data_IF_226258454616
#
_entry.id   IF_226258454616
#
_cell.length_a   1.000
_cell.length_b   1.000
_cell.length_c   1.000
_cell.angle_alpha   90.00
_cell.angle_beta   90.00
_cell.angle_gamma   90.00
#
_symmetry.space_group_name_H-M   'P 1'
#
loop_
_entity.id
_entity.type
_entity.pdbx_description
1 polymer ?
#
# COMPACT_ATOMS: atom_id res chain seq x y z
N UNK A 1 19.40 -6.29 -15.10
CA UNK A 1 18.72 -5.53 -14.22
C UNK A 1 17.37 -5.79 -14.15
N UNK A 2 16.56 -6.55 -14.13
CA UNK A 2 15.41 -7.51 -13.81
C UNK A 2 15.48 -8.29 -12.45
N UNK A 3 16.92 -8.53 -11.87
CA UNK A 3 17.36 -9.38 -10.63
C UNK A 3 17.34 -8.53 -9.64
N UNK A 4 17.50 -7.28 -9.04
CA UNK A 4 17.26 -6.15 -8.48
C UNK A 4 16.13 -6.08 -8.64
N UNK A 5 15.24 -5.59 -9.38
CA UNK A 5 14.10 -5.28 -8.94
C UNK A 5 13.24 -6.06 -8.26
N UNK A 6 13.06 -7.36 -9.46
CA UNK A 6 12.07 -8.98 -8.41
C UNK A 6 12.61 -8.66 -6.89
N UNK A 7 14.00 -8.67 -6.57
CA UNK A 7 14.10 -8.60 -5.14
C UNK A 7 13.63 -7.34 -4.47
N UNK A 8 14.00 -6.36 -5.06
CA UNK A 8 13.00 -5.13 -4.32
C UNK A 8 11.49 -5.50 -4.23
N UNK A 9 10.75 -6.09 -5.10
CA UNK A 9 9.44 -6.24 -5.24
C UNK A 9 8.95 -7.31 -3.72
N UNK A 10 9.95 -8.40 -4.27
CA UNK A 10 10.04 -9.40 -2.97
C UNK A 10 10.15 -8.70 -1.90
N UNK A 11 10.93 -8.16 -1.09
CA UNK A 11 11.40 -7.41 0.13
C UNK A 11 10.66 -6.25 0.43
N UNK A 12 9.46 -5.68 -0.63
CA UNK A 12 8.49 -4.59 -0.20
C UNK A 12 7.63 -5.28 0.88
N UNK A 13 6.90 -6.48 0.84
CA UNK A 13 5.88 -6.72 1.84
C UNK A 13 6.81 -7.17 2.98
N UNK A 14 7.91 -7.49 3.47
CA UNK A 14 8.88 -7.85 4.07
C UNK A 14 9.22 -6.48 4.93
N UNK A 15 9.70 -5.57 4.31
CA UNK A 15 9.43 -3.81 4.78
C UNK A 15 8.25 -3.88 5.39
N UNK A 16 7.40 -3.70 5.07
CA UNK A 16 5.69 -3.07 5.11
C UNK A 16 5.19 -4.22 6.34
N UNK A 17 5.11 -5.36 6.58
CA UNK A 17 4.80 -5.89 7.30
C UNK A 17 5.44 -6.51 8.60
N UNK A 18 6.78 -6.75 8.16
CA UNK A 18 8.13 -6.66 9.20
C UNK A 18 8.29 -5.11 9.93
N UNK A 19 8.05 -4.43 9.04
CA UNK A 19 7.90 -3.13 9.89
C UNK A 19 6.67 -2.53 10.71
N UNK A 20 5.43 -2.94 10.24
CA UNK A 20 4.17 -3.21 10.54
C UNK A 20 4.33 -3.52 11.93
N UNK A 21 5.07 -5.16 12.14
CA UNK A 21 5.15 -5.75 13.24
C UNK A 21 5.88 -5.05 14.35
N UNK A 22 7.13 -4.35 13.99
CA UNK A 22 7.59 -3.83 15.07
C UNK A 22 6.90 -2.43 15.46
N UNK A 23 6.23 -2.25 14.52
CA UNK A 23 5.18 -0.38 14.74
C UNK A 23 4.65 -1.48 16.11
N UNK A 24 3.70 -1.87 15.45
CA UNK A 24 2.65 -2.89 16.63
C UNK A 24 3.16 -3.09 18.15
N UNK A 25 4.25 -4.06 17.92
CA UNK A 25 5.35 -4.34 19.09
C UNK A 25 5.47 -3.16 20.32
N UNK A 26 5.92 -2.08 20.04
CA UNK A 26 6.55 -0.67 20.55
C UNK A 26 5.31 -0.24 21.28
N UNK A 27 4.14 -0.15 20.35
CA UNK A 27 2.95 0.52 21.07
C UNK A 27 1.58 -0.31 21.45
N UNK A 28 2.23 -1.00 23.02
CA UNK A 28 1.05 -2.04 23.39
C UNK A 28 -0.58 -1.44 23.69
N UNK A 29 -0.73 0.03 23.44
CA UNK A 29 -1.76 0.87 23.39
C UNK A 29 -3.06 -0.13 22.40
N UNK A 30 -2.05 0.06 21.31
CA UNK A 30 -2.40 0.16 20.32
C UNK A 30 -3.67 -1.53 20.05
N UNK A 31 -5.04 -1.01 19.48
CA UNK A 31 -6.05 -1.87 19.06
C UNK A 31 -6.11 -2.14 18.14
N UNK A 32 -6.65 -3.63 17.03
CA UNK A 32 -6.44 -3.33 15.47
C UNK A 32 -7.93 -2.98 15.41
N UNK A 33 -8.70 -3.67 16.10
CA UNK A 33 -10.49 -3.16 15.84
C UNK A 33 -10.85 -1.55 16.57
N UNK A 34 -9.91 -0.85 17.14
CA UNK A 34 -10.56 0.32 17.78
C UNK A 34 -9.85 1.50 17.16
N UNK A 35 -8.64 1.48 17.02
CA UNK A 35 -7.60 2.11 15.85
C UNK A 35 -7.35 2.45 15.05
N UNK A 36 -7.21 3.58 13.86
CA UNK A 36 -6.29 2.65 13.09
C UNK A 36 -4.63 2.68 12.79
N UNK A 37 -4.18 2.10 11.72
CA UNK A 37 -2.71 2.24 11.91
C UNK A 37 -1.98 3.42 11.86
N UNK A 38 -2.15 4.50 11.07
CA UNK A 38 -1.99 6.08 11.55
C UNK A 38 -1.74 6.52 12.60
N UNK A 39 -2.73 5.97 13.90
CA UNK A 39 -2.65 6.52 15.29
C UNK A 39 -1.25 6.22 15.48
N UNK A 40 -0.35 5.47 15.50
CA UNK A 40 0.35 4.79 15.61
C UNK A 40 1.75 5.89 15.19
N UNK A 41 0.90 6.75 14.37
CA UNK A 41 1.98 8.00 13.89
C UNK A 41 1.86 9.70 14.64
N UNK A 42 0.67 9.14 15.13
CA UNK A 42 0.18 10.41 16.08
C UNK A 42 1.08 11.24 16.59
N UNK A 43 1.10 12.87 17.01
CA UNK A 43 1.71 13.87 17.27
C UNK A 43 1.99 13.60 18.89
N UNK A 44 0.92 12.95 19.48
CA UNK A 44 0.60 12.58 20.96
C UNK A 44 1.43 11.15 21.32
N UNK A 45 1.73 10.06 19.95
CA UNK A 45 2.51 9.13 20.43
C UNK A 45 4.12 9.50 20.96
N UNK A 46 5.05 9.35 21.45
CA UNK A 46 6.41 9.83 21.93
C UNK A 46 7.17 9.05 20.93
N UNK A 47 6.76 7.78 20.06
CA UNK A 47 7.39 7.33 19.49
C UNK A 47 6.99 6.68 17.79
N UNK A 48 6.25 8.36 17.71
CA UNK A 48 5.25 8.59 16.42
C UNK A 48 6.26 8.09 14.95
N UNK A 49 7.21 9.08 15.26
CA UNK A 49 8.61 8.73 14.39
C UNK A 49 8.92 7.31 13.30
N UNK A 50 8.42 6.03 14.13
CA UNK A 50 8.70 4.34 13.89
C UNK A 50 8.03 4.33 13.00
N UNK A 51 6.45 4.71 12.86
CA UNK A 51 5.00 4.69 11.81
C UNK A 51 5.94 5.53 10.97
N UNK A 52 5.99 6.67 10.80
CA UNK A 52 6.08 8.12 9.78
C UNK A 52 7.33 7.62 9.33
N UNK A 53 8.14 7.13 9.70
CA UNK A 53 9.51 6.42 8.70
C UNK A 53 9.50 5.74 8.21
N UNK A 54 9.05 4.52 9.00
CA UNK A 54 8.22 3.05 8.16
C UNK A 54 7.38 3.56 6.51
N UNK A 55 6.50 4.42 7.02
CA UNK A 55 5.92 5.07 5.97
C UNK A 55 6.53 5.53 4.66
N UNK A 56 7.38 6.69 5.01
CA UNK A 56 8.61 7.31 4.19
C UNK A 56 9.49 6.10 3.63
N UNK A 57 9.68 5.17 4.29
CA UNK A 57 10.26 4.17 3.64
C UNK A 57 9.79 3.49 2.67
N UNK A 58 8.69 2.32 3.09
CA UNK A 58 8.26 1.40 2.32
C UNK A 58 7.51 2.71 0.76
N UNK A 59 6.87 3.60 1.07
CA UNK A 59 6.43 4.37 0.30
C UNK A 59 8.12 5.15 -0.97
N UNK A 60 9.22 5.51 -0.43
CA UNK A 60 10.01 5.28 -1.33
C UNK A 60 11.12 3.95 -2.02
N UNK A 61 10.81 3.03 -1.39
CA UNK A 61 11.11 1.97 -2.26
C UNK A 61 10.44 1.70 -2.62
N UNK A 62 9.08 1.92 -2.57
CA UNK A 62 7.15 1.88 -3.75
C UNK A 62 8.22 2.78 -5.00
N UNK A 63 8.09 4.08 -4.57
CA UNK A 63 8.24 4.77 -5.60
C UNK A 63 9.61 4.39 -6.41
N UNK A 64 10.79 3.24 -6.30
CA UNK A 64 11.64 3.07 -6.73
C UNK A 64 11.38 1.93 -8.02
N UNK A 65 10.83 1.12 -7.37
CA UNK A 65 10.01 0.20 -7.91
C UNK A 65 9.16 0.42 -8.82
N UNK A 66 7.86 1.27 -8.68
CA UNK A 66 7.40 1.84 -9.44
C UNK A 66 8.21 2.66 -10.99
N UNK A 67 9.09 3.59 -10.55
CA UNK A 67 9.53 3.64 -11.71
C UNK A 67 9.85 3.07 -12.79
N UNK A 68 10.76 1.81 -12.61
CA UNK A 68 11.28 0.49 -13.43
C UNK A 68 9.96 0.08 -13.64
N UNK A 69 8.83 -0.30 -12.76
CA UNK A 69 7.73 -0.81 -13.45
C UNK A 69 7.22 -0.06 -14.44
N UNK A 70 7.14 1.12 -14.25
CA UNK A 70 6.38 1.73 -15.36
C UNK A 70 7.47 1.82 -16.23
N UNK A 71 8.59 2.15 -16.61
CA UNK A 71 9.05 2.13 -17.99
C UNK A 71 8.96 0.78 -18.78
N UNK A 72 8.45 -0.49 -18.05
CA UNK A 72 8.29 -1.88 -18.69
C UNK A 72 6.82 -1.92 -18.74
N UNK A 73 6.34 -0.72 -18.83
CA UNK A 73 4.56 -0.36 -18.87
C UNK A 73 3.96 -1.54 -18.30
N UNK A 74 4.44 -1.87 -16.94
CA UNK A 74 3.80 -2.88 -16.10
C UNK A 74 3.14 -2.27 -15.20
N UNK A 75 2.84 -1.34 -14.67
CA UNK A 75 2.07 -0.49 -13.77
C UNK A 75 1.71 0.94 -14.37
N UNK A 76 1.46 1.91 -14.09
CA UNK A 76 1.13 3.38 -14.64
C UNK A 76 1.69 4.45 -13.91
N UNK A 77 1.41 5.36 -13.68
CA UNK A 77 1.86 7.11 -13.14
C UNK A 77 0.78 6.75 -11.84
N UNK A 78 -0.16 6.45 -12.01
CA UNK A 78 -1.38 6.07 -10.69
C UNK A 78 -0.27 5.23 -9.71
N UNK A 79 0.30 4.29 -9.89
CA UNK A 79 1.17 3.65 -8.64
C UNK A 79 1.88 4.68 -8.32
N UNK A 80 3.12 5.42 -9.34
CA UNK A 80 4.09 6.33 -8.60
C UNK A 80 3.13 7.56 -7.78
N UNK A 81 1.91 8.04 -8.25
CA UNK A 81 1.37 8.89 -6.94
C UNK A 81 0.92 8.67 -6.05
N UNK A 82 0.04 7.54 -5.73
CA UNK A 82 0.26 6.38 -4.95
C UNK A 82 1.29 6.70 -3.83
N UNK A 83 2.14 5.44 -4.21
CA UNK A 83 3.64 5.29 -3.62
C UNK A 83 4.20 6.97 -2.75
N UNK A 84 4.20 8.30 -3.88
CA UNK A 84 4.23 9.48 -3.03
C UNK A 84 3.23 10.15 -1.88
N UNK A 85 2.03 9.42 -2.34
CA UNK A 85 1.04 9.58 -1.30
C UNK A 85 1.36 8.96 0.00
N UNK A 86 1.76 7.66 0.07
CA UNK A 86 2.08 6.74 0.90
C UNK A 86 3.34 7.55 1.75
N UNK A 87 4.22 7.95 1.07
CA UNK A 87 5.25 9.22 1.79
C UNK A 87 4.55 10.06 2.80
N UNK A 88 4.01 11.06 1.80
CA UNK A 88 3.40 11.90 2.75
C UNK A 88 2.23 11.58 3.96
N UNK A 89 1.89 10.49 3.74
CA UNK A 89 0.78 9.48 5.32
C UNK A 89 2.43 9.83 6.25
N UNK A 90 3.74 9.65 6.08
CA UNK A 90 4.24 9.40 6.42
C UNK A 90 4.93 11.23 7.44
N UNK A 91 4.84 11.82 6.50
CA UNK A 91 5.16 13.67 6.24
C UNK A 91 4.56 14.14 7.01
N UNK A 92 3.11 14.02 6.96
CA UNK A 92 2.06 14.56 7.80
C UNK A 92 1.39 13.56 8.58
N UNK A 93 1.06 13.87 9.97
CA UNK A 93 1.12 13.20 11.00
C UNK A 93 -0.50 13.20 11.07
N UNK A 94 -1.17 12.34 11.58
CA UNK A 94 -2.50 12.14 11.23
C UNK A 94 -3.63 13.19 11.87
N UNK A 95 -3.02 14.15 12.91
CA UNK A 95 -3.83 15.36 13.49
C UNK A 95 -3.77 16.59 12.06
N UNK A 96 -2.95 16.81 11.55
CA UNK A 96 -2.71 17.83 10.73
C UNK A 96 -3.07 17.10 9.77
N UNK A 97 -4.09 18.09 8.51
CA UNK A 97 -4.43 18.34 6.89
C UNK A 97 -2.86 18.84 6.44
N UNK A 98 -2.73 17.90 5.34
CA UNK A 98 -3.49 17.05 4.89
C UNK A 98 -3.38 15.54 4.95
N UNK A 99 -3.08 14.87 6.23
CA UNK A 99 -3.04 13.23 6.28
C UNK A 99 -4.32 12.76 5.57
N UNK A 100 -5.40 13.08 5.71
CA UNK A 100 -6.70 11.63 5.62
C UNK A 100 -7.19 12.34 4.01
N UNK A 101 -6.44 13.07 3.92
CA UNK A 101 -6.68 13.55 1.49
C UNK A 101 -5.19 11.50 1.40
N UNK A 102 -3.93 11.85 1.60
CA UNK A 102 -2.92 11.30 1.46
C UNK A 102 -3.54 9.90 1.71
N UNK A 103 -3.62 9.75 2.93
CA UNK A 103 -4.15 8.24 3.26
C UNK A 103 -5.07 7.57 1.89
N UNK A 104 -6.20 8.31 1.57
CA UNK A 104 -7.21 8.08 1.17
C UNK A 104 -6.83 8.06 -0.44
N UNK A 105 -6.23 8.78 -1.03
CA UNK A 105 -5.74 9.29 -1.81
C UNK A 105 -4.60 7.77 -2.77
N UNK A 106 -3.72 7.58 -1.33
CA UNK A 106 -2.90 6.37 -1.33
C UNK A 106 -3.70 5.30 -1.86
N UNK A 107 -4.72 4.98 -1.05
CA UNK A 107 -5.98 3.57 -1.73
C UNK A 107 -6.33 3.94 -3.35
N UNK A 108 -6.87 4.73 -3.51
CA UNK A 108 -7.61 5.05 -4.73
C UNK A 108 -6.60 5.15 -5.32
N UNK A 109 -5.75 5.70 -5.77
CA UNK A 109 -4.34 5.79 -6.89
C UNK A 109 -3.88 4.27 -6.76
N UNK A 110 -3.45 3.59 -6.08
CA UNK A 110 -2.93 1.97 -5.98
C UNK A 110 -4.01 1.26 -7.02
N UNK A 111 -5.49 1.27 -6.02
CA UNK A 111 -6.24 0.17 -6.88
C UNK A 111 -6.89 0.81 -8.36
N UNK A 112 -6.63 1.89 -8.55
CA UNK A 112 -6.99 2.53 -9.58
C UNK A 112 -5.72 1.85 -11.06
N UNK A 113 -4.57 1.65 -10.38
CA UNK A 113 -3.43 1.07 -11.18
C UNK A 113 -3.49 -0.35 -11.33
N UNK A 114 -4.32 -1.03 -10.00
CA UNK A 114 -4.13 -2.67 -10.31
C UNK A 114 -5.57 -2.93 -10.49
N UNK A 115 -6.35 -2.17 -10.82
CA UNK A 115 -7.76 -2.14 -12.12
C UNK A 115 -7.17 -1.87 -13.04
N UNK A 116 -6.39 -0.75 -13.70
CA UNK A 116 -5.71 -0.66 -14.87
C UNK A 116 -5.13 -1.87 -15.58
N UNK A 117 -4.09 -1.98 -15.09
CA UNK A 117 -3.11 -3.25 -14.84
C UNK A 117 -3.86 -4.69 -15.23
N UNK A 118 -4.82 -5.08 -14.21
CA UNK A 118 -6.29 -6.14 -14.61
C UNK A 118 -6.40 -5.80 -16.00
N UNK A 119 -6.68 -5.08 -16.48
CA UNK A 119 -7.69 -4.76 -17.60
C UNK A 119 -6.67 -4.96 -18.55
N UNK A 120 -5.11 -4.61 -18.71
CA UNK A 120 -4.56 -4.31 -20.10
C UNK A 120 -3.70 -6.31 -19.93
N UNK A 121 -4.14 -6.98 -18.91
CA UNK A 121 -3.90 -8.35 -18.73
C UNK A 121 -4.71 -8.92 -19.32
N UNK A 122 -6.35 -8.85 -19.38
CA UNK A 122 -7.59 -9.04 -19.79
C UNK A 122 -7.44 -8.75 -21.26
N UNK A 123 -6.70 -7.65 -21.68
CA UNK A 123 -6.70 -7.04 -23.28
C UNK A 123 -5.91 -8.12 -23.86
N UNK A 124 -4.95 -8.94 -23.37
CA UNK A 124 -3.73 -9.65 -24.00
C UNK A 124 -4.05 -11.32 -23.72
N UNK A 125 -5.51 -11.65 -22.86
CA UNK A 125 -5.44 -12.82 -22.95
C UNK A 125 -5.36 -13.91 -22.01
N UNK A 126 -5.02 -12.63 -20.95
CA UNK A 126 -3.79 -13.35 -19.33
C UNK A 126 -5.17 -13.43 -18.40
N UNK A 127 -5.43 -14.76 -18.31
CA UNK A 127 -6.78 -14.95 -17.39
C UNK A 127 -6.20 -14.31 -16.00
N UNK A 128 -5.30 -14.14 -15.31
CA UNK A 128 -4.97 -13.62 -14.14
C UNK A 128 -5.14 -12.11 -14.16
N UNK A 129 -5.75 -11.46 -15.07
CA UNK A 129 -5.88 -9.81 -15.14
C UNK A 129 -7.50 -10.36 -14.78
N UNK A 130 -8.22 -11.15 -14.72
CA UNK A 130 -10.17 -11.30 -14.20
C UNK A 130 -9.34 -11.37 -12.54
N UNK A 131 -8.73 -11.81 -11.93
CA UNK A 131 -8.59 -11.95 -10.26
C UNK A 131 -7.97 -10.66 -10.01
N UNK A 132 -7.58 -9.73 -10.73
CA UNK A 132 -6.95 -8.16 -10.14
C UNK A 132 -8.01 -7.14 -10.51
N UNK A 133 -8.67 -7.08 -11.69
CA UNK A 133 -9.97 -6.33 -12.06
C UNK A 133 -10.88 -6.35 -10.33
N UNK A 134 -11.47 -7.94 -10.75
CA UNK A 134 -12.66 -8.15 -9.46
C UNK A 134 -11.71 -8.21 -8.31
N UNK A 135 -10.91 -8.63 -8.37
CA UNK A 135 -9.78 -8.27 -6.46
C UNK A 135 -9.42 -6.97 -6.15
N UNK A 136 -9.36 -5.95 -7.17
CA UNK A 136 -9.39 -4.22 -6.96
C UNK A 136 -10.69 -3.78 -6.15
N UNK A 137 -12.05 -4.21 -7.27
CA UNK A 137 -13.13 -3.45 -6.78
C UNK A 137 -13.92 -4.08 -5.57
N UNK A 138 -13.78 -5.23 -5.61
CA UNK A 138 -14.30 -6.29 -4.11
C UNK A 138 -13.78 -5.75 -2.92
N UNK A 139 -12.19 -5.67 -2.97
CA UNK A 139 -11.82 -5.19 -2.02
C UNK A 139 -11.67 -4.04 -1.71
N UNK A 140 -11.48 -2.99 -2.42
CA UNK A 140 -11.98 -1.70 -2.07
C UNK A 140 -13.68 -1.45 -0.92
N UNK A 141 -14.10 -2.05 -1.89
CA UNK A 141 -15.70 -2.23 -1.36
C UNK A 141 -16.03 -2.56 -0.12
N UNK A 142 -15.15 -4.22 -0.11
CA UNK A 142 -15.13 -4.70 1.61
C UNK A 142 -14.27 -3.40 1.89
N UNK A 143 -13.19 -2.76 1.92
CA UNK A 143 -12.32 -2.05 2.88
C UNK A 143 -13.22 -0.52 3.65
N UNK A 144 -14.26 -0.29 1.90
CA UNK A 144 -15.11 1.22 3.24
C UNK A 144 -16.44 0.22 3.42
N UNK A 145 -17.20 -1.18 3.16
CA UNK A 145 -17.44 -1.60 4.32
C UNK A 145 -17.08 -2.06 5.83
N UNK A 146 -16.33 -2.18 5.63
CA UNK A 146 -14.93 -2.22 7.20
C UNK A 146 -15.12 -1.21 7.86
N UNK A 147 -14.89 -0.31 7.29
CA UNK A 147 -15.25 1.15 7.91
C UNK A 147 -16.22 1.86 8.58
N UNK A 148 -17.28 1.16 8.65
CA UNK A 148 -18.46 1.10 9.34
C UNK A 148 -19.06 -0.07 10.49
N UNK A 149 -17.87 -1.30 10.34
CA UNK A 149 -18.08 -2.24 11.01
C UNK A 149 -17.14 -1.93 12.24
N UNK A 150 -15.70 -1.72 12.16
CA UNK A 150 -15.39 -1.43 12.93
C UNK A 150 -15.15 -0.09 13.26
N UNK A 151 -14.35 0.06 14.78
CA UNK A 151 -14.45 1.70 15.26
C UNK A 151 -13.19 2.02 14.87
N UNK A 152 -12.03 1.27 14.56
CA UNK A 152 -10.56 1.77 13.90
C UNK A 152 -10.80 1.80 12.65
N UNK A 153 -9.60 2.14 11.82
CA UNK A 153 -9.61 1.61 10.53
C UNK A 153 -8.15 0.41 10.03
N UNK A 154 -7.62 0.09 11.07
CA UNK A 154 -6.16 -0.64 11.10
C UNK A 154 -7.22 -1.88 10.48
N UNK A 155 -8.01 -2.46 10.20
CA UNK A 155 -8.59 -3.33 9.51
C UNK A 155 -8.94 -3.52 8.35
N UNK A 156 -9.79 -2.58 7.86
CA UNK A 156 -9.41 -2.30 6.04
C UNK A 156 -7.71 -1.79 5.50
N UNK A 157 -7.04 -1.08 6.33
CA UNK A 157 -5.76 -0.79 6.20
C UNK A 157 -4.88 -1.62 5.87
N UNK A 158 -5.04 -2.93 6.59
CA UNK A 158 -4.27 -3.91 6.46
C UNK A 158 -4.32 -4.74 5.64
N UNK A 159 -6.07 -4.71 5.35
CA UNK A 159 -6.80 -5.52 3.97
C UNK A 159 -6.20 -5.00 2.69
N UNK A 160 -6.28 -3.76 2.51
CA UNK A 160 -5.52 -2.92 1.49
C UNK A 160 -3.99 -2.99 1.65
N UNK A 161 -3.47 -2.95 2.37
CA UNK A 161 -2.47 -3.28 2.13
C UNK A 161 -1.58 -4.91 2.14
N UNK A 162 -2.22 -5.66 2.28
CA UNK A 162 -1.97 -6.92 1.70
C UNK A 162 -2.42 -7.36 0.49
N UNK A 163 -3.82 -6.78 -0.06
CA UNK A 163 -4.04 -6.31 -1.43
C UNK A 163 -2.52 -5.96 -2.46
N UNK A 164 -2.30 -4.83 -2.09
CA UNK A 164 -1.40 -3.74 -2.43
C UNK A 164 -0.14 -4.78 -2.78
N UNK A 165 0.23 -5.77 -1.60
CA UNK A 165 1.94 -5.93 -1.59
C UNK A 165 1.54 -7.90 -2.07
N UNK A 166 0.55 -7.88 -2.58
CA UNK A 166 0.27 -9.23 -3.21
C UNK A 166 -0.04 -8.41 -5.03
N UNK A 167 -0.05 -7.41 -5.37
CA UNK A 167 0.10 -6.93 -6.60
C UNK A 167 1.56 -6.88 -6.75
N UNK A 168 2.34 -5.97 -6.04
CA UNK A 168 3.48 -6.11 -5.64
C UNK A 168 4.45 -7.30 -5.90
N UNK A 169 4.62 -8.33 -5.46
CA UNK A 169 4.68 -9.68 -5.61
C UNK A 169 4.59 -10.17 -6.89
N UNK A 170 3.44 -10.16 -7.27
CA UNK A 170 2.56 -10.86 -8.65
C UNK A 170 3.54 -9.69 -9.51
N UNK A 171 3.77 -8.37 -9.42
CA UNK A 171 4.50 -7.69 -10.72
C UNK A 171 6.30 -8.62 -10.60
N UNK A 172 6.21 -8.34 -9.45
CA UNK A 172 8.32 -8.88 -9.49
C UNK A 172 8.33 -9.83 -10.13
N UNK A 173 7.31 -11.06 -9.82
CA UNK A 173 7.22 -12.76 -10.24
C UNK A 173 7.07 -12.65 -11.94
N UNK A 174 6.50 -11.36 -12.68
CA UNK A 174 6.71 -11.17 -13.85
C UNK A 174 7.50 -10.09 -14.78
N UNK A 175 8.28 -9.51 -14.07
CA UNK A 175 9.46 -8.70 -14.58
C UNK A 175 10.17 -9.49 -15.74
N UNK A 176 10.49 -11.01 -15.90
CA UNK A 176 11.35 -11.65 -16.61
C UNK A 176 10.09 -12.01 -17.66
N UNK A 177 8.81 -12.12 -18.22
CA UNK A 177 8.30 -12.45 -19.21
C UNK A 177 7.75 -11.49 -19.79
#
# INVERSE_FOLDING_TARGET
MTKWLKILGLLLPIFTFGGLGIVIYLNPWFSVTENALSDMGSIYNPISYVFNSLMILVGSLGLLFGIETARRKLTTPLFLIGMLCLIFVGVFPEEYSPHSLFAVAFYLFIFADILYGGLKMIKRGMKSGFLWVLGSVTVFFVMLYLTEVFKGLAIPELLGAFFINAWIIFLALNIEK
#
